data_IF_228084436130
#
_entry.id   IF_228084436130
#
_cell.length_a   1.000
_cell.length_b   1.000
_cell.length_c   1.000
_cell.angle_alpha   90.00
_cell.angle_beta   90.00
_cell.angle_gamma   90.00
#
_symmetry.space_group_name_H-M   'P 1'
#
loop_
_entity.id
_entity.type
_entity.pdbx_description
1 polymer ?
#
# COMPACT_ATOMS: atom_id res chain seq x y z
N UNK A 1 1.74 -12.59 -25.79
CA UNK A 1 2.62 -12.51 -24.93
C UNK A 1 1.79 -12.15 -23.36
N UNK A 2 1.15 -13.24 -22.57
CA UNK A 2 0.09 -13.07 -21.80
C UNK A 2 1.10 -13.05 -20.28
N UNK A 3 1.32 -11.50 -20.46
CA UNK A 3 1.96 -11.33 -18.98
C UNK A 3 1.17 -11.41 -18.11
N UNK A 4 1.68 -12.01 -16.68
CA UNK A 4 0.50 -12.32 -15.91
C UNK A 4 1.20 -11.31 -14.84
N UNK A 5 -0.16 -10.68 -15.10
CA UNK A 5 0.17 -9.34 -14.00
C UNK A 5 0.38 -9.71 -12.35
N UNK A 6 1.51 -10.19 -12.40
CA UNK A 6 2.07 -10.51 -10.59
C UNK A 6 2.00 -9.07 -9.68
N UNK A 7 1.65 -9.32 -8.47
CA UNK A 7 1.44 -8.44 -7.86
C UNK A 7 2.92 -7.65 -7.44
N UNK A 8 2.69 -6.54 -7.64
CA UNK A 8 3.85 -5.81 -7.11
C UNK A 8 3.91 -5.67 -5.28
N UNK A 9 4.99 -7.10 -4.40
CA UNK A 9 5.41 -6.56 -3.35
C UNK A 9 6.07 -5.33 -2.68
N UNK A 10 5.35 -4.64 -1.80
CA UNK A 10 5.85 -3.29 -1.35
C UNK A 10 6.25 -3.73 0.13
N UNK A 11 7.57 -3.43 0.76
CA UNK A 11 7.65 -3.55 2.05
C UNK A 11 7.27 -2.18 2.75
N UNK A 12 6.95 -2.13 3.52
CA UNK A 12 6.85 -1.15 4.59
C UNK A 12 7.81 -0.12 5.56
N UNK A 13 8.63 -0.94 5.46
CA UNK A 13 10.05 -0.71 6.18
C UNK A 13 9.85 -0.51 7.30
N UNK A 14 10.93 0.54 8.43
CA UNK A 14 10.00 0.45 9.45
C UNK A 14 9.09 1.79 9.47
N UNK A 15 8.01 1.22 10.53
CA UNK A 15 6.54 1.76 10.94
C UNK A 15 7.07 3.51 11.55
N UNK A 16 8.20 3.53 12.31
CA UNK A 16 8.21 4.73 12.85
C UNK A 16 8.84 5.98 11.55
N UNK A 17 8.92 5.59 10.93
CA UNK A 17 9.69 6.11 9.57
C UNK A 17 8.62 7.04 8.51
N UNK A 18 9.02 7.52 7.49
CA UNK A 18 7.74 8.06 6.17
C UNK A 18 7.59 7.37 5.67
N UNK A 19 7.75 5.79 5.39
CA UNK A 19 7.86 4.79 4.60
C UNK A 19 6.11 4.92 4.20
N UNK A 20 5.43 4.20 5.37
CA UNK A 20 3.92 4.38 5.34
C UNK A 20 3.15 5.39 4.45
N UNK A 21 3.28 6.61 4.55
CA UNK A 21 2.95 8.13 3.81
C UNK A 21 3.39 8.25 2.84
N UNK A 22 4.91 7.91 2.29
CA UNK A 22 5.16 7.83 0.89
C UNK A 22 4.33 6.50 -0.20
N UNK A 23 4.19 5.18 0.65
CA UNK A 23 3.65 4.28 -0.37
C UNK A 23 1.99 4.74 -0.74
N UNK A 24 1.55 5.36 0.44
CA UNK A 24 -0.28 6.37 0.40
C UNK A 24 0.07 7.15 -1.08
N UNK A 25 0.55 8.19 -0.61
CA UNK A 25 0.83 9.56 -1.47
C UNK A 25 1.07 8.76 -2.89
N UNK A 26 1.89 7.65 -3.07
CA UNK A 26 2.59 7.19 -3.97
C UNK A 26 1.42 6.40 -4.97
N UNK A 27 1.04 5.53 -4.24
CA UNK A 27 -0.54 4.64 -4.56
C UNK A 27 -1.47 5.62 -5.03
N UNK A 28 -2.07 6.26 -4.16
CA UNK A 28 -3.06 7.85 -4.78
C UNK A 28 -2.91 8.39 -6.13
N UNK A 29 -1.57 8.56 -6.64
CA UNK A 29 -1.72 9.80 -7.26
C UNK A 29 -1.20 9.03 -8.85
N UNK A 30 -0.97 7.47 -8.97
CA UNK A 30 -0.76 6.64 -10.05
C UNK A 30 -2.00 5.96 -10.24
N UNK A 31 -2.48 6.32 -11.70
CA UNK A 31 -3.32 5.41 -11.94
C UNK A 31 -2.91 3.90 -11.66
N UNK A 32 -2.72 3.36 -11.18
CA UNK A 32 -2.18 1.74 -10.69
C UNK A 32 -3.29 1.12 -11.75
N UNK A 33 -2.63 0.55 -12.40
CA UNK A 33 -2.61 -0.14 -13.47
C UNK A 33 -2.17 -1.80 -13.24
N UNK A 34 -2.49 -2.02 -11.98
CA UNK A 34 -1.24 -3.08 -11.17
C UNK A 34 -1.81 -3.11 -9.84
N UNK A 35 -1.66 -4.46 -9.62
CA UNK A 35 -2.12 -4.80 -7.87
C UNK A 35 -0.72 -4.72 -7.14
N UNK A 36 -0.96 -3.92 -6.18
CA UNK A 36 -0.01 -3.39 -4.97
C UNK A 36 -0.51 -4.57 -3.56
N UNK A 37 0.84 -4.95 -3.06
CA UNK A 37 0.57 -5.67 -1.71
C UNK A 37 1.38 -5.21 -1.00
N UNK A 38 1.29 -4.27 0.05
CA UNK A 38 1.79 -3.82 1.33
C UNK A 38 2.23 -5.05 1.91
N UNK A 39 3.33 -5.30 2.32
CA UNK A 39 4.01 -6.17 3.70
C UNK A 39 4.49 -5.24 4.50
N UNK A 40 3.62 -5.77 5.82
CA UNK A 40 3.50 -4.77 6.98
C UNK A 40 2.68 -4.71 7.75
N UNK A 41 2.20 -3.63 9.01
CA UNK A 41 1.14 -3.60 9.70
C UNK A 41 0.00 -3.02 8.81
N UNK A 42 -1.55 -3.16 9.37
CA UNK A 42 -2.31 -2.41 8.84
C UNK A 42 -2.82 -1.57 8.99
N UNK A 43 -2.68 -1.43 10.79
CA UNK A 43 -3.13 -0.22 11.64
C UNK A 43 -2.18 0.69 10.92
N UNK A 44 -0.44 1.07 11.11
CA UNK A 44 0.19 1.96 10.23
C UNK A 44 -0.48 2.47 9.16
N UNK A 45 -0.67 1.63 7.95
CA UNK A 45 -1.16 1.87 7.02
C UNK A 45 -2.05 3.11 6.74
N UNK A 46 -3.32 2.26 7.95
CA UNK A 46 -4.66 3.01 8.07
C UNK A 46 -4.50 4.52 8.59
N UNK A 47 -2.97 4.58 9.34
CA UNK A 47 -2.67 5.97 10.04
C UNK A 47 -2.09 6.83 9.41
N UNK A 48 -1.37 6.27 7.69
CA UNK A 48 -0.37 6.83 7.08
C UNK A 48 -1.78 7.75 6.39
N UNK A 49 -2.91 6.83 5.70
CA UNK A 49 -3.98 7.17 4.89
C UNK A 49 -4.77 8.29 6.00
N UNK A 50 -4.41 8.60 7.29
CA UNK A 50 -5.55 9.47 7.61
C UNK A 50 -5.04 10.49 7.83
N UNK A 51 -3.22 10.24 7.86
CA UNK A 51 -2.56 11.56 7.41
C UNK A 51 -2.64 12.38 6.83
N UNK A 52 -2.48 11.70 5.41
CA UNK A 52 -2.13 12.36 4.30
C UNK A 52 -3.72 12.78 3.31
N UNK A 53 -4.80 12.60 4.24
CA UNK A 53 -6.32 12.63 3.96
C UNK A 53 -6.38 11.92 2.69
N UNK A 54 -5.76 11.17 2.55
CA UNK A 54 -6.06 9.39 1.53
C UNK A 54 -7.31 9.78 1.23
N UNK A 55 -8.30 9.38 -0.08
CA UNK A 55 -9.45 8.67 -0.09
C UNK A 55 -9.26 6.97 -0.43
N UNK A 56 -7.72 6.65 -0.32
CA UNK A 56 -7.73 5.34 -0.55
C UNK A 56 -8.24 4.08 0.76
N UNK A 57 -8.50 3.39 0.06
CA UNK A 57 -9.27 2.09 0.67
C UNK A 57 -7.92 0.81 0.68
N UNK A 58 -8.12 0.46 2.23
CA UNK A 58 -6.87 -1.11 2.72
C UNK A 58 -7.99 -2.41 2.39
N UNK A 59 -7.49 -3.14 1.67
CA UNK A 59 -8.03 -4.63 1.90
C UNK A 59 -6.92 -5.19 2.57
N UNK A 60 -7.48 -5.72 3.90
CA UNK A 60 -6.12 -6.72 4.74
C UNK A 60 -6.28 -8.47 4.15
N UNK A 61 -5.52 -8.81 3.52
CA UNK A 61 -5.12 -10.15 3.22
C UNK A 61 -5.24 -11.11 4.46
N UNK A 62 -5.90 -11.90 4.56
CA UNK A 62 -6.02 -12.96 5.58
C UNK A 62 -5.63 -14.03 5.27
N UNK A 63 -5.32 -15.37 6.22
CA UNK A 63 -4.93 -16.49 5.97
C UNK A 63 -6.00 -16.92 6.30
N UNK A 64 -7.00 -17.77 5.62
CA UNK A 64 -7.94 -18.63 6.64
C UNK A 64 -7.05 -19.74 6.84
#
# INVERSE_FOLDING_TARGET
>A
MLVRDKPLAITMGDPSGIGPEIIVSSLEKQEANFKAVVIGCSDIIKRAININNSKMIIHEIKND
#
